data_IF_732082537807
#
_entry.id   IF_732082537807
#
_cell.length_a   1.000
_cell.length_b   1.000
_cell.length_c   1.000
_cell.angle_alpha   90.00
_cell.angle_beta   90.00
_cell.angle_gamma   90.00
#
_symmetry.space_group_name_H-M   'P 1'
#
loop_
_entity.id
_entity.type
_entity.pdbx_description
1 polymer ?
#
# COMPACT_ATOMS: atom_id res chain seq x y z
N UNK A 1 -64.80 1.84 -25.83
CA UNK A 1 -63.46 2.33 -24.61
C UNK A 1 -62.32 2.38 -24.79
N UNK A 2 -61.65 2.92 -24.49
CA UNK A 2 -59.97 3.21 -24.27
C UNK A 2 -59.08 3.87 -25.55
N UNK A 3 -58.85 4.59 -25.31
CA UNK A 3 -57.95 5.73 -24.75
C UNK A 3 -57.66 6.77 -25.13
N UNK A 4 -57.90 8.19 -25.53
CA UNK A 4 -57.12 9.23 -25.90
C UNK A 4 -55.85 9.26 -25.37
N UNK A 5 -54.49 9.05 -26.01
CA UNK A 5 -53.37 9.29 -25.33
C UNK A 5 -53.26 10.54 -25.57
N UNK A 6 -53.87 11.55 -25.00
CA UNK A 6 -53.19 12.98 -25.27
C UNK A 6 -51.48 13.17 -24.85
N UNK A 7 -51.29 13.42 -25.94
CA UNK A 7 -49.75 13.93 -26.03
C UNK A 7 -49.49 15.37 -25.29
N UNK A 8 -48.94 14.94 -24.02
CA UNK A 8 -48.59 16.23 -23.50
C UNK A 8 -47.35 16.79 -23.89
N UNK A 9 -47.40 18.00 -24.22
CA UNK A 9 -46.34 18.77 -25.00
C UNK A 9 -45.38 19.45 -24.04
N UNK A 10 -43.99 19.05 -23.70
CA UNK A 10 -43.28 19.47 -22.64
C UNK A 10 -42.87 21.31 -22.94
N UNK A 11 -43.23 22.03 -21.91
CA UNK A 11 -43.00 23.03 -21.74
C UNK A 11 -41.40 23.61 -22.63
N UNK A 12 -41.10 24.45 -23.03
CA UNK A 12 -39.58 25.20 -23.47
C UNK A 12 -38.96 25.38 -22.64
N UNK A 13 -39.10 25.49 -20.88
CA UNK A 13 -38.17 25.36 -19.85
C UNK A 13 -37.96 23.58 -19.89
N UNK A 14 -39.01 23.58 -20.14
CA UNK A 14 -38.08 21.68 -19.54
C UNK A 14 -37.35 20.93 -20.54
N UNK A 15 -37.73 21.82 -22.12
CA UNK A 15 -36.95 21.39 -23.04
C UNK A 15 -35.53 21.61 -22.49
N UNK A 16 -34.89 22.72 -22.61
CA UNK A 16 -33.80 23.24 -22.08
C UNK A 16 -33.09 22.34 -21.35
N UNK A 17 -33.58 22.52 -19.66
CA UNK A 17 -33.12 21.55 -18.86
C UNK A 17 -32.77 19.99 -19.77
N UNK A 18 -33.40 19.49 -20.29
CA UNK A 18 -33.32 18.38 -20.70
C UNK A 18 -31.94 18.42 -21.57
N UNK A 19 -32.21 19.00 -22.41
CA UNK A 19 -31.06 19.30 -23.67
C UNK A 19 -29.78 19.36 -22.77
N UNK A 20 -29.77 20.72 -21.67
CA UNK A 20 -28.42 20.80 -20.79
C UNK A 20 -28.38 19.76 -20.16
N UNK A 21 -29.03 18.99 -19.76
CA UNK A 21 -29.00 17.53 -18.79
C UNK A 21 -28.10 16.32 -19.76
N UNK A 22 -28.77 16.46 -21.09
CA UNK A 22 -27.89 15.05 -22.45
C UNK A 22 -26.46 15.49 -22.52
N UNK A 23 -26.22 16.96 -22.78
CA UNK A 23 -25.09 17.62 -22.79
C UNK A 23 -24.11 17.38 -21.61
N UNK A 24 -24.26 17.83 -20.85
CA UNK A 24 -23.76 17.17 -19.18
C UNK A 24 -23.06 15.93 -19.29
N UNK A 25 -24.76 14.82 -19.55
CA UNK A 25 -24.28 13.82 -19.36
C UNK A 25 -23.04 13.10 -20.60
N UNK A 26 -23.51 13.34 -21.79
CA UNK A 26 -22.75 13.13 -22.48
C UNK A 26 -21.47 13.58 -22.62
N UNK A 27 -21.01 14.87 -22.21
CA UNK A 27 -19.73 15.26 -21.72
C UNK A 27 -19.18 14.88 -20.66
N UNK A 28 -19.59 14.04 -19.91
CA UNK A 28 -18.78 13.35 -18.49
C UNK A 28 -18.95 12.18 -18.95
N UNK A 29 -19.44 11.10 -19.72
CA UNK A 29 -19.37 10.08 -20.30
C UNK A 29 -17.94 10.41 -21.68
N UNK A 30 -17.43 11.09 -22.11
CA UNK A 30 -16.48 11.09 -22.97
C UNK A 30 -15.31 11.54 -21.78
N UNK A 31 -15.34 11.98 -20.84
CA UNK A 31 -14.52 12.36 -20.27
C UNK A 31 -14.15 11.12 -19.52
N UNK A 32 -15.24 10.55 -18.72
CA UNK A 32 -14.71 9.08 -17.80
C UNK A 32 -14.52 8.04 -19.08
N UNK A 33 -14.99 8.26 -19.87
CA UNK A 33 -14.18 6.47 -20.70
C UNK A 33 -13.29 7.19 -22.21
N UNK A 34 -13.04 8.09 -22.38
CA UNK A 34 -12.14 8.47 -23.60
C UNK A 34 -10.69 9.02 -23.06
N UNK A 35 -11.26 10.56 -22.14
CA UNK A 35 -10.05 11.26 -21.20
C UNK A 35 -9.29 10.37 -20.17
N UNK A 36 -9.59 9.94 -19.46
CA UNK A 36 -9.56 9.87 -18.31
C UNK A 36 -8.67 8.49 -18.53
N UNK A 37 -9.07 7.46 -19.55
CA UNK A 37 -8.51 6.27 -19.55
C UNK A 37 -7.14 7.14 -20.21
N UNK A 38 -7.16 7.70 -20.90
CA UNK A 38 -5.72 8.14 -21.98
C UNK A 38 -5.33 8.89 -21.43
N UNK A 39 -5.34 10.42 -20.29
CA UNK A 39 -4.61 10.23 -19.47
C UNK A 39 -4.02 8.83 -18.13
N UNK A 40 -4.83 8.32 -17.71
CA UNK A 40 -4.42 6.98 -16.93
C UNK A 40 -3.52 6.25 -17.83
N UNK A 41 -2.61 6.79 -18.19
CA UNK A 41 -0.79 5.93 -18.83
C UNK A 41 -1.12 5.08 -17.76
N UNK A 42 -1.60 4.43 -17.16
CA UNK A 42 -0.94 2.99 -16.16
C UNK A 42 -0.06 1.90 -17.06
N UNK A 43 0.78 2.77 -17.15
CA UNK A 43 2.22 1.73 -17.93
C UNK A 43 2.05 0.56 -16.99
N UNK A 44 1.89 -0.49 -17.18
CA UNK A 44 2.59 -1.86 -16.21
C UNK A 44 3.88 -1.45 -15.64
N UNK A 45 3.84 -1.63 -14.20
CA UNK A 45 5.05 -1.75 -13.93
C UNK A 45 6.22 -2.67 -14.10
N UNK A 46 6.76 -2.15 -14.83
CA UNK A 46 7.60 -3.29 -15.25
C UNK A 46 9.57 -3.17 -14.83
N UNK A 47 10.08 -4.09 -13.96
CA UNK A 47 11.69 -3.99 -13.59
C UNK A 47 12.31 -3.90 -14.43
N UNK A 48 12.89 -2.64 -14.97
CA UNK A 48 13.64 -2.32 -16.43
C UNK A 48 14.73 -2.43 -15.82
N UNK A 49 15.57 -2.16 -17.27
CA UNK A 49 17.25 -2.60 -16.59
C UNK A 49 17.71 -0.55 -16.17
N UNK A 50 17.12 0.46 -17.13
CA UNK A 50 17.52 1.44 -16.65
C UNK A 50 16.74 2.03 -15.27
N UNK A 51 16.12 1.01 -14.63
CA UNK A 51 15.58 1.62 -13.33
C UNK A 51 16.71 1.69 -12.36
N UNK A 52 16.57 2.96 -11.41
CA UNK A 52 17.72 3.14 -10.65
C UNK A 52 18.02 2.16 -9.35
N UNK A 53 17.44 1.31 -9.20
CA UNK A 53 16.98 0.09 -8.48
C UNK A 53 17.69 -1.18 -9.04
N UNK A 54 17.59 -1.04 -10.42
CA UNK A 54 18.75 -2.53 -11.29
C UNK A 54 19.32 -2.50 -12.76
N UNK A 55 19.72 -1.04 -12.70
CA UNK A 55 20.82 -0.44 -13.15
C UNK A 55 22.18 -1.16 -13.07
N UNK A 56 22.79 -1.75 -12.34
CA UNK A 56 23.66 -2.48 -12.08
C UNK A 56 23.68 -3.93 -11.42
N UNK A 57 24.84 -5.26 -11.62
CA UNK A 57 24.69 -6.20 -11.12
C UNK A 57 24.53 -6.28 -9.21
N UNK A 58 25.03 -4.93 -8.24
CA UNK A 58 24.51 -4.57 -7.60
C UNK A 58 24.36 -3.14 -7.10
N UNK A 59 22.98 -3.20 -6.50
CA UNK A 59 22.35 -1.70 -6.36
C UNK A 59 21.56 -1.95 -4.68
N UNK A 60 21.61 -0.32 -4.52
CA UNK A 60 21.12 0.33 -3.39
C UNK A 60 20.30 1.13 -3.61
N UNK A 61 18.84 0.60 -3.00
CA UNK A 61 17.38 1.16 -3.28
C UNK A 61 16.78 1.17 -1.76
N UNK A 62 16.79 2.60 -1.98
CA UNK A 62 16.17 3.10 -0.62
C UNK A 62 14.57 2.37 -0.31
N UNK A 63 14.28 2.32 0.68
CA UNK A 63 13.41 1.79 1.24
C UNK A 63 12.81 2.11 2.11
N UNK A 64 11.48 3.35 2.42
CA UNK A 64 10.87 3.57 3.49
C UNK A 64 10.09 2.97 4.16
N UNK A 65 10.60 1.59 4.63
CA UNK A 65 9.91 0.91 5.40
C UNK A 65 10.36 1.13 6.62
N UNK A 66 9.04 1.55 7.80
CA UNK A 66 9.19 1.78 9.23
C UNK A 66 9.07 0.72 9.49
N UNK A 67 9.26 -0.04 10.65
CA UNK A 67 8.61 -1.17 11.56
C UNK A 67 8.48 -0.76 13.39
N UNK A 68 7.21 -1.14 13.60
CA UNK A 68 7.21 -1.34 15.31
C UNK A 68 7.05 -2.55 16.01
N UNK A 69 7.98 -2.97 16.41
CA UNK A 69 7.83 -3.78 17.18
C UNK A 69 7.45 -4.13 18.59
N UNK A 70 6.57 -5.07 18.85
CA UNK A 70 5.55 -4.92 20.32
C UNK A 70 5.77 -5.99 20.61
N UNK A 71 6.05 -6.55 21.95
CA UNK A 71 6.42 -7.83 22.66
C UNK A 71 5.42 -8.19 23.41
N UNK A 72 4.77 -9.36 23.72
CA UNK A 72 4.01 -9.77 24.82
C UNK A 72 4.92 -10.46 25.86
N UNK A 73 4.82 -9.65 27.26
CA UNK A 73 5.81 -9.83 28.32
C UNK A 73 4.79 -10.58 29.61
N UNK A 74 5.46 -12.10 29.72
CA UNK A 74 4.04 -12.80 31.29
C UNK A 74 5.15 -12.59 32.22
N UNK A 75 3.60 -11.88 33.30
CA UNK A 75 3.93 -11.42 34.19
C UNK A 75 4.06 -12.42 35.18
N UNK A 76 3.75 -13.91 35.03
CA UNK A 76 3.05 -15.22 35.67
C UNK A 76 3.89 -16.06 35.47
N UNK A 77 5.51 -16.24 34.73
CA UNK A 77 5.45 -17.19 33.59
C UNK A 77 5.98 -18.57 35.38
N UNK A 78 5.95 -19.25 36.06
CA UNK A 78 6.14 -19.67 37.31
C UNK A 78 4.72 -20.58 37.48
N UNK A 79 3.54 -19.82 37.74
CA UNK A 79 2.13 -20.70 37.09
C UNK A 79 1.73 -20.94 35.79
N UNK A 80 2.04 -20.08 35.33
CA UNK A 80 2.51 -21.25 33.62
C UNK A 80 3.16 -22.41 33.17
N UNK A 81 3.93 -22.54 33.82
CA UNK A 81 4.82 -23.74 34.13
C UNK A 81 4.40 -24.35 34.58
N UNK A 82 3.57 -24.17 35.96
CA UNK A 82 3.50 -25.09 36.60
C UNK A 82 1.93 -25.73 36.50
N UNK A 83 0.85 -25.22 35.45
CA UNK A 83 -0.15 -25.46 34.71
C UNK A 83 -1.15 -24.89 35.69
N UNK A 84 -1.22 -24.07 36.35
CA UNK A 84 -1.88 -23.50 37.37
C UNK A 84 -2.87 -22.77 37.20
N UNK A 85 -2.00 -21.31 35.70
CA UNK A 85 -2.94 -20.50 35.72
C UNK A 85 -2.46 -20.29 34.42
N UNK A 86 -3.45 -19.21 33.20
CA UNK A 86 -3.24 -19.52 31.90
C UNK A 86 -2.03 -18.02 32.08
N UNK A 87 -1.60 -17.83 30.87
CA UNK A 87 -0.20 -16.37 30.96
C UNK A 87 -0.70 -15.39 30.97
N UNK A 88 -0.52 -14.62 32.00
CA UNK A 88 -1.15 -12.94 32.10
C UNK A 88 -0.25 -12.19 31.35
N UNK A 89 -0.28 -11.38 30.34
CA UNK A 89 0.29 -10.97 29.25
C UNK A 89 0.35 -9.50 29.44
N UNK A 90 1.74 -8.52 29.22
CA UNK A 90 1.10 -7.08 28.99
C UNK A 90 2.34 -6.57 28.24
N UNK A 91 1.78 -6.02 27.05
CA UNK A 91 2.55 -5.21 26.24
C UNK A 91 3.59 -4.38 26.46
N UNK A 92 4.72 -4.78 25.66
CA UNK A 92 5.88 -4.15 25.49
C UNK A 92 5.92 -3.75 24.22
N UNK A 93 6.41 -2.13 24.46
CA UNK A 93 6.74 -1.80 22.59
C UNK A 93 6.20 -0.19 22.85
N UNK A 94 6.69 0.39 21.69
CA UNK A 94 7.19 -0.04 20.37
C UNK A 94 8.83 -0.53 20.83
N UNK A 95 9.53 -1.09 19.97
CA UNK A 95 10.71 -1.24 19.46
C UNK A 95 10.49 -0.96 17.93
N UNK A 96 11.65 0.45 18.01
CA UNK A 96 11.15 1.14 16.08
C UNK A 96 12.55 0.60 15.32
N UNK A 97 12.41 0.30 14.27
CA UNK A 97 13.44 -0.15 12.96
C UNK A 97 12.76 1.25 12.06
N UNK A 98 13.90 1.58 11.46
CA UNK A 98 14.11 2.96 10.69
C UNK A 98 15.34 2.57 10.00
N UNK A 99 15.16 4.01 8.61
CA UNK A 99 16.19 3.84 7.93
C UNK A 99 16.66 2.72 7.06
N UNK A 100 15.77 2.07 6.63
CA UNK A 100 16.09 0.88 5.97
C UNK A 100 16.49 1.14 4.44
N UNK A 101 17.25 0.22 4.01
CA UNK A 101 17.76 -0.09 3.10
C UNK A 101 17.62 -1.24 2.10
N UNK A 102 17.64 -1.63 1.05
CA UNK A 102 17.63 -2.96 0.30
C UNK A 102 18.87 -2.98 -0.46
N UNK A 103 20.10 -3.73 -0.60
CA UNK A 103 20.62 -3.78 -1.23
C UNK A 103 19.96 -5.00 -2.04
N UNK A 104 20.31 -5.32 -3.52
CA UNK A 104 20.33 -6.06 -4.48
C UNK A 104 21.81 -6.50 -4.90
N UNK A 105 21.77 -7.68 -5.28
CA UNK A 105 22.50 -8.42 -5.23
C UNK A 105 22.88 -9.65 -6.12
N UNK A 106 23.99 -9.99 -7.30
CA UNK A 106 23.48 -11.24 -8.24
C UNK A 106 22.32 -10.58 -9.33
N UNK A 107 22.43 -9.20 -9.64
CA UNK A 107 21.19 -8.89 -10.31
C UNK A 107 21.19 -9.31 -12.05
N UNK A 108 20.77 -10.46 -12.72
CA UNK A 108 20.74 -11.48 -13.93
C UNK A 108 19.34 -11.50 -14.38
N UNK A 109 18.84 -10.35 -15.15
CA UNK A 109 17.92 -10.50 -16.16
C UNK A 109 17.82 -11.52 -17.32
N UNK A 110 16.59 -12.15 -17.56
CA UNK A 110 16.92 -13.29 -18.74
C UNK A 110 17.17 -12.48 -20.12
N UNK A 111 17.11 -13.33 -21.19
CA UNK A 111 17.50 -12.44 -22.34
C UNK A 111 16.11 -12.24 -23.19
N UNK A 112 15.07 -12.52 -22.85
CA UNK A 112 13.80 -11.76 -23.39
C UNK A 112 13.27 -10.81 -22.19
N UNK A 113 13.99 -10.72 -21.29
CA UNK A 113 13.46 -9.40 -20.09
C UNK A 113 11.87 -9.88 -19.36
N UNK A 114 11.86 -11.21 -19.82
CA UNK A 114 10.76 -11.81 -18.30
C UNK A 114 10.95 -11.98 -17.55
N UNK A 115 12.06 -12.35 -16.86
CA UNK A 115 12.54 -12.75 -15.53
C UNK A 115 13.63 -11.93 -15.09
N UNK A 116 13.55 -11.81 -13.97
CA UNK A 116 14.96 -11.25 -13.18
C UNK A 116 15.48 -12.14 -11.77
N UNK A 117 16.40 -12.55 -11.53
CA UNK A 117 17.17 -13.11 -10.14
C UNK A 117 17.84 -11.94 -9.89
N UNK A 118 18.00 -12.10 -8.43
CA UNK A 118 18.51 -11.19 -7.54
C UNK A 118 18.91 -11.90 -5.89
N UNK A 119 19.97 -11.45 -5.16
CA UNK A 119 19.58 -11.49 -4.21
C UNK A 119 19.57 -10.24 -3.34
N UNK A 120 18.78 -10.27 -1.97
CA UNK A 120 17.90 -9.19 -1.62
C UNK A 120 18.43 -8.82 0.03
N UNK A 121 19.20 -7.99 0.30
CA UNK A 121 19.70 -7.84 1.86
C UNK A 121 18.55 -6.51 2.39
N UNK A 122 18.50 -6.51 3.08
CA UNK A 122 17.42 -5.44 4.17
C UNK A 122 18.35 -5.29 5.19
N UNK A 123 18.95 -3.46 5.24
CA UNK A 123 19.51 -2.88 6.33
C UNK A 123 18.73 -2.26 7.04
N UNK A 124 18.87 -2.19 8.41
CA UNK A 124 17.80 -1.10 8.99
C UNK A 124 18.29 -0.93 10.35
N UNK A 125 18.20 0.57 10.75
CA UNK A 125 18.86 0.84 12.35
C UNK A 125 17.61 0.96 13.00
N UNK A 126 17.91 0.25 14.28
CA UNK A 126 17.31 0.62 15.65
C UNK A 126 17.13 1.98 15.77
N UNK A 127 16.05 2.61 15.73
CA UNK A 127 15.35 3.97 16.12
C UNK A 127 15.32 4.30 17.58
N UNK A 128 16.09 4.14 18.55
CA UNK A 128 15.92 3.88 20.23
C UNK A 128 15.54 5.69 20.37
N UNK A 129 15.52 6.43 19.41
CA UNK A 129 15.08 8.05 19.77
C UNK A 129 13.46 7.38 19.80
N UNK A 130 12.72 6.19 19.58
CA UNK A 130 11.08 6.42 18.72
C UNK A 130 10.76 5.05 19.73
N UNK A 131 11.31 4.61 20.30
CA UNK A 131 11.30 3.05 21.65
C UNK A 131 9.88 4.05 22.30
N UNK A 132 9.45 3.17 23.30
CA UNK A 132 8.67 3.10 24.15
C UNK A 132 9.72 3.84 25.28
N UNK A 133 8.65 4.74 26.37
CA UNK A 133 9.12 5.30 27.68
C UNK A 133 9.92 4.21 28.35
N UNK A 134 11.28 4.12 28.40
CA UNK A 134 11.97 3.17 29.31
C UNK A 134 12.48 1.78 28.68
N UNK A 135 11.98 2.43 27.27
CA UNK A 135 12.44 1.30 26.33
C UNK A 135 14.30 0.75 26.24
N UNK A 136 14.58 -0.61 26.33
CA UNK A 136 16.27 -0.17 25.58
C UNK A 136 16.56 -1.35 24.65
N UNK A 137 17.39 -1.44 23.77
CA UNK A 137 17.83 -2.61 23.49
C UNK A 137 18.21 -3.80 24.27
N UNK A 138 18.08 -3.42 25.29
CA UNK A 138 19.25 -4.79 26.52
C UNK A 138 17.55 -5.38 26.87
N UNK A 139 16.75 -4.60 26.81
CA UNK A 139 15.62 -5.34 27.55
C UNK A 139 14.97 -6.74 27.25
N UNK A 140 14.87 -7.60 28.12
CA UNK A 140 14.57 -8.51 28.54
C UNK A 140 12.66 -8.98 28.74
N UNK A 141 12.54 -9.95 27.43
CA UNK A 141 11.06 -10.06 27.47
C UNK A 141 10.61 -11.64 27.62
N UNK A 142 9.77 -12.04 28.16
CA UNK A 142 9.58 -13.04 29.15
C UNK A 142 8.32 -13.38 28.83
#
# INVERSE_FOLDING_TARGET
VFLHRSRRELTPTLQAVLVGATLFLGTSLCLAYLYVPALSLITDYKIDRGDKCWVTSTTRCENNLKASIYFWNITNPSQVLAGTHPPALVEVGPYVISNTVNKRQNITFSNDDTEVSFVSTLYADMDAANFCDGCSMNDEVY
#
